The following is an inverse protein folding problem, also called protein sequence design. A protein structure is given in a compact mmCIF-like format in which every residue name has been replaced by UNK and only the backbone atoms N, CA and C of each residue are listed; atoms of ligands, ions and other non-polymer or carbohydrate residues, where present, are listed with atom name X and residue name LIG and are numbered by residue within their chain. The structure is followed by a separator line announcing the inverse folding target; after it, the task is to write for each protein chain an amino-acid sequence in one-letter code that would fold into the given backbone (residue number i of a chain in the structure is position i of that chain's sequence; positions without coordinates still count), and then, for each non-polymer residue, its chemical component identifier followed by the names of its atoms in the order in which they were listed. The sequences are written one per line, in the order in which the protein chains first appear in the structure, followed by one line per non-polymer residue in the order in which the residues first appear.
data_IF_670128787100
#
_entry.id   IF_670128787100
#
_cell.length_a   1.000
_cell.length_b   1.000
_cell.length_c   1.000
_cell.angle_alpha   90.00
_cell.angle_beta   90.00
_cell.angle_gamma   90.00
#
_symmetry.space_group_name_H-M   'P 1'
#
loop_
_entity.id
_entity.type
_entity.pdbx_description
1 polymer ?
#
# COMPACT_ATOMS: atom_id res chain seq x y z
N UNK A 1 25.74 -18.80 31.82
CA UNK A 1 24.46 -18.79 32.05
C UNK A 1 24.06 -17.62 31.80
N UNK A 2 22.37 -18.06 31.38
CA UNK A 2 21.44 -16.95 31.06
C UNK A 2 21.24 -15.75 32.48
N UNK A 3 22.06 -14.91 31.71
CA UNK A 3 22.08 -13.53 32.91
C UNK A 3 20.94 -13.11 33.12
N UNK A 4 19.37 -13.74 33.04
CA UNK A 4 18.49 -13.27 33.59
C UNK A 4 18.33 -14.41 34.88
N UNK A 5 18.33 -15.41 34.94
CA UNK A 5 18.84 -16.55 35.55
C UNK A 5 18.69 -16.31 37.35
N UNK A 6 19.62 -15.22 37.73
CA UNK A 6 19.65 -14.92 39.08
C UNK A 6 18.56 -13.73 39.35
N UNK A 7 17.77 -12.70 38.30
CA UNK A 7 16.47 -12.40 39.01
C UNK A 7 15.22 -13.34 39.38
N UNK A 8 15.22 -14.40 38.00
CA UNK A 8 14.19 -15.38 38.84
C UNK A 8 14.73 -15.65 39.65
N UNK A 9 15.73 -16.53 40.24
CA UNK A 9 16.06 -16.76 41.10
C UNK A 9 15.67 -16.14 42.39
N UNK A 10 16.00 -14.89 42.77
CA UNK A 10 15.58 -13.90 43.47
C UNK A 10 14.52 -13.80 43.89
N UNK A 11 13.49 -13.80 42.78
CA UNK A 11 12.19 -13.53 42.91
C UNK A 11 11.50 -14.80 43.70
N UNK A 12 11.83 -16.01 43.03
CA UNK A 12 11.38 -17.58 43.58
C UNK A 12 12.16 -17.49 45.06
N UNK A 13 13.16 -17.16 45.15
CA UNK A 13 13.56 -16.96 46.74
C UNK A 13 13.09 -16.28 47.70
N UNK A 14 12.34 -14.95 47.49
CA UNK A 14 11.39 -14.28 47.68
C UNK A 14 9.78 -14.82 48.12
N UNK A 15 9.61 -15.54 46.88
CA UNK A 15 8.21 -15.83 46.95
C UNK A 15 8.63 -16.89 47.73
N UNK A 16 9.18 -17.81 48.17
CA UNK A 16 9.14 -18.80 48.28
C UNK A 16 9.21 -18.79 50.15
N UNK A 17 10.08 -17.84 50.38
CA UNK A 17 10.16 -17.19 51.88
C UNK A 17 8.93 -16.34 52.34
N UNK A 18 8.53 -15.67 51.52
CA UNK A 18 6.89 -15.26 51.87
C UNK A 18 5.97 -16.21 52.06
N UNK A 19 5.94 -16.99 50.90
CA UNK A 19 5.26 -18.31 51.05
C UNK A 19 5.09 -18.43 52.41
N UNK A 20 6.62 -19.22 52.36
CA UNK A 20 6.97 -19.78 53.97
C UNK A 20 6.51 -19.29 55.48
N UNK A 21 6.60 -18.05 55.20
CA UNK A 21 5.98 -17.32 56.61
C UNK A 21 4.28 -17.78 56.60
N UNK A 22 3.49 -17.27 55.63
CA UNK A 22 2.10 -17.19 55.67
C UNK A 22 2.22 -19.44 56.53
N UNK A 23 3.43 -20.29 55.91
CA UNK A 23 2.95 -21.42 56.02
C UNK A 23 3.08 -21.21 57.61
N UNK A 24 3.98 -21.15 58.15
CA UNK A 24 4.51 -20.92 59.63
C UNK A 24 3.78 -20.38 60.13
N UNK A 25 2.36 -19.42 59.96
CA UNK A 25 1.67 -18.45 60.72
C UNK A 25 0.45 -19.53 60.71
N UNK A 26 0.13 -20.31 59.68
CA UNK A 26 -1.09 -21.48 59.58
C UNK A 26 -0.71 -22.68 60.15
N UNK A 27 0.30 -23.10 60.45
CA UNK A 27 0.85 -24.60 61.14
C UNK A 27 1.96 -24.41 61.79
N UNK A 28 1.68 -23.49 63.05
CA UNK A 28 2.77 -23.59 64.01
C UNK A 28 3.69 -24.51 64.55
N UNK A 29 2.83 -25.23 65.01
CA UNK A 29 3.59 -27.20 65.35
C UNK A 29 4.32 -27.59 64.39
N UNK A 30 4.49 -27.24 62.89
CA UNK A 30 5.01 -28.01 61.65
C UNK A 30 5.71 -27.47 60.94
N UNK A 31 5.70 -26.44 61.15
CA UNK A 31 7.20 -24.94 61.18
C UNK A 31 7.95 -25.43 61.88
N UNK A 32 7.77 -25.17 63.25
CA UNK A 32 8.43 -25.45 64.45
C UNK A 32 9.39 -26.34 64.39
N UNK A 33 9.29 -27.85 64.11
CA UNK A 33 9.84 -28.74 63.37
C UNK A 33 10.86 -28.87 62.54
N UNK A 34 10.47 -27.29 61.39
CA UNK A 34 11.16 -27.39 60.41
C UNK A 34 12.17 -25.77 60.43
N UNK A 35 12.13 -25.50 61.90
CA UNK A 35 12.82 -24.25 61.86
C UNK A 35 12.48 -23.06 61.40
N UNK A 36 11.26 -22.78 61.15
CA UNK A 36 10.57 -21.77 60.41
C UNK A 36 10.33 -20.27 61.51
N UNK A 37 10.35 -19.58 61.37
CA UNK A 37 9.87 -18.60 62.21
C UNK A 37 9.84 -17.34 61.47
N UNK A 38 8.56 -16.83 60.85
CA UNK A 38 8.34 -15.67 59.91
C UNK A 38 8.88 -16.10 58.57
N UNK A 39 9.78 -15.39 57.84
CA UNK A 39 10.57 -15.18 56.97
C UNK A 39 12.27 -16.20 57.30
N UNK A 40 12.27 -15.92 58.26
CA UNK A 40 13.62 -16.38 58.71
C UNK A 40 13.79 -18.23 58.89
N UNK A 41 14.52 -19.00 58.14
CA UNK A 41 14.52 -20.31 58.49
C UNK A 41 15.90 -20.65 59.19
N UNK A 42 16.23 -21.19 60.16
CA UNK A 42 17.16 -21.45 60.99
C UNK A 42 17.98 -22.97 60.79
N UNK A 43 17.18 -23.62 60.04
CA UNK A 43 17.62 -24.92 60.04
C UNK A 43 18.11 -25.10 58.54
N UNK A 44 19.69 -25.14 57.95
CA UNK A 44 20.44 -24.82 57.11
C UNK A 44 20.14 -25.92 56.12
N UNK A 45 19.40 -27.15 56.00
CA UNK A 45 19.25 -28.06 55.43
C UNK A 45 17.93 -27.63 54.77
N UNK A 46 17.14 -27.13 54.97
CA UNK A 46 15.55 -26.50 54.91
C UNK A 46 15.83 -25.12 53.83
N UNK A 47 16.73 -24.59 54.20
CA UNK A 47 17.42 -23.29 53.59
C UNK A 47 17.83 -23.80 52.26
N UNK A 48 18.69 -24.34 52.25
CA UNK A 48 19.76 -24.80 51.35
C UNK A 48 18.47 -25.67 50.42
N UNK A 49 17.93 -26.42 50.63
CA UNK A 49 16.61 -27.04 50.08
C UNK A 49 15.12 -25.94 49.41
N UNK A 50 15.08 -24.79 50.13
CA UNK A 50 14.30 -24.19 49.79
C UNK A 50 15.48 -23.28 48.45
N UNK A 51 16.70 -22.88 48.60
CA UNK A 51 16.96 -22.24 47.26
C UNK A 51 17.25 -23.70 46.31
N UNK A 52 17.48 -24.10 46.20
CA UNK A 52 17.93 -25.52 45.43
C UNK A 52 16.51 -25.67 44.82
N UNK A 53 15.34 -25.58 44.97
CA UNK A 53 14.00 -25.16 44.80
C UNK A 53 13.70 -23.93 44.27
N UNK A 54 14.23 -22.74 44.53
CA UNK A 54 14.20 -21.74 44.24
C UNK A 54 14.60 -21.71 42.80
N UNK A 55 15.55 -22.80 42.66
CA UNK A 55 16.69 -22.68 41.53
C UNK A 55 16.19 -23.21 40.45
N UNK A 56 15.40 -24.83 40.82
CA UNK A 56 14.65 -25.38 39.93
C UNK A 56 13.68 -24.32 39.13
N UNK A 57 12.94 -23.73 39.90
CA UNK A 57 11.48 -23.22 39.94
C UNK A 57 11.74 -22.10 38.31
N UNK A 58 13.10 -21.20 39.04
CA UNK A 58 13.30 -20.03 38.19
C UNK A 58 13.72 -20.68 37.00
N UNK A 59 14.60 -21.66 36.39
CA UNK A 59 14.87 -22.53 35.56
C UNK A 59 13.51 -22.48 34.64
N UNK A 60 12.77 -23.24 35.18
CA UNK A 60 11.61 -23.54 34.71
C UNK A 60 10.47 -22.01 34.30
N UNK A 61 10.34 -21.48 34.95
CA UNK A 61 9.88 -20.08 35.02
C UNK A 61 10.54 -19.05 33.55
N UNK A 62 11.86 -19.22 33.35
CA UNK A 62 12.49 -18.39 32.64
C UNK A 62 11.66 -19.21 31.10
N UNK A 63 11.92 -20.74 31.27
CA UNK A 63 11.79 -21.15 30.04
C UNK A 63 10.34 -21.33 29.48
N UNK A 64 9.54 -21.44 30.32
CA UNK A 64 7.85 -20.94 30.11
C UNK A 64 8.04 -19.23 29.24
N UNK A 65 8.61 -18.38 29.96
CA UNK A 65 8.36 -17.19 29.16
C UNK A 65 9.34 -16.75 28.48
N UNK A 66 10.10 -17.79 27.74
CA UNK A 66 11.00 -17.82 26.37
C UNK A 66 10.25 -17.99 25.88
N UNK A 67 9.35 -19.06 25.55
CA UNK A 67 8.33 -19.69 24.76
C UNK A 67 7.07 -19.00 24.87
N UNK A 68 6.72 -18.04 25.18
CA UNK A 68 5.81 -17.09 25.09
C UNK A 68 5.45 -16.41 23.89
N UNK A 69 6.53 -15.94 23.63
CA UNK A 69 6.50 -14.99 22.58
C UNK A 69 6.57 -15.40 20.92
N UNK A 70 7.28 -17.15 21.05
CA UNK A 70 6.81 -17.82 19.78
C UNK A 70 5.75 -18.21 19.86
N UNK A 71 4.77 -18.54 21.23
CA UNK A 71 3.70 -18.72 20.86
C UNK A 71 2.84 -18.00 20.29
N UNK A 72 2.56 -16.36 20.87
CA UNK A 72 2.16 -15.16 20.15
C UNK A 72 2.08 -15.26 18.63
N UNK A 73 3.58 -15.02 18.36
CA UNK A 73 4.20 -14.89 17.11
C UNK A 73 3.65 -16.20 16.55
N UNK A 74 3.34 -17.15 16.45
CA UNK A 74 2.68 -18.12 15.74
C UNK A 74 1.10 -18.31 15.75
N UNK A 75 0.79 -17.22 16.50
CA UNK A 75 -1.19 -17.21 16.16
C UNK A 75 -0.90 -16.25 15.44
N UNK A 76 -0.03 -15.02 15.75
CA UNK A 76 -0.38 -14.05 14.62
C UNK A 76 -0.34 -14.74 13.09
N UNK A 77 1.01 -15.33 12.67
CA UNK A 77 1.37 -16.38 11.36
C UNK A 77 -0.36 -16.55 11.09
N UNK A 78 -1.07 -17.04 11.76
CA UNK A 78 -2.50 -17.32 11.34
C UNK A 78 -3.32 -16.30 11.22
N UNK A 79 -3.46 -15.20 11.91
CA UNK A 79 -4.59 -14.57 11.85
C UNK A 79 -4.16 -13.33 10.85
N UNK A 80 -2.83 -12.82 10.99
CA UNK A 80 -2.41 -12.10 10.00
C UNK A 80 -1.28 -12.33 9.47
N UNK A 81 -0.47 -13.39 8.44
CA UNK A 81 0.38 -13.01 8.09
C UNK A 81 1.53 -12.08 7.87
N UNK A 82 1.29 -11.09 7.63
CA UNK A 82 1.68 -9.89 7.03
C UNK A 82 2.37 -9.02 8.07
N UNK A 83 1.75 -9.44 9.42
CA UNK A 83 2.60 -8.59 10.47
C UNK A 83 3.59 -9.10 10.95
N UNK A 84 4.21 -10.10 10.49
CA UNK A 84 5.29 -11.23 10.77
C UNK A 84 6.43 -11.62 10.16
N UNK A 85 5.94 -11.05 8.62
CA UNK A 85 7.10 -11.37 7.77
C UNK A 85 7.39 -9.65 7.02
N UNK A 86 8.86 -9.64 6.95
CA UNK A 86 9.65 -7.99 6.61
C UNK A 86 8.56 -7.89 5.07
N UNK A 87 8.60 -6.22 5.10
CA UNK A 87 8.06 -5.90 4.31
C UNK A 87 8.75 -5.73 3.03
N UNK A 88 8.42 -6.40 1.45
CA UNK A 88 9.20 -6.08 0.52
C UNK A 88 9.27 -4.62 0.07
N UNK A 89 10.24 -4.06 -0.54
CA UNK A 89 10.90 -3.15 -1.34
C UNK A 89 9.63 -3.29 -2.50
N UNK A 90 9.01 -2.04 -2.72
CA UNK A 90 7.97 -1.45 -4.08
C UNK A 90 8.62 -0.17 -4.27
N UNK A 91 8.03 -0.10 -5.57
CA UNK A 91 8.35 0.95 -6.43
C UNK A 91 7.77 0.65 -7.84
N UNK A 92 7.29 1.92 -8.43
CA UNK A 92 6.52 2.11 -9.95
C UNK A 92 7.31 2.37 -10.93
N UNK A 93 7.54 1.72 -12.24
CA UNK A 93 8.28 1.43 -13.24
C UNK A 93 7.47 2.16 -14.15
N UNK A 94 8.30 3.06 -15.39
CA UNK A 94 7.89 3.19 -16.19
C UNK A 94 8.24 2.25 -17.34
N UNK A 95 7.28 1.58 -18.34
CA UNK A 95 7.83 1.16 -19.29
C UNK A 95 8.12 1.68 -20.87
N UNK A 96 8.71 1.52 -21.31
CA UNK A 96 9.19 2.19 -23.11
C UNK A 96 9.34 0.95 -23.69
N UNK A 97 7.80 1.72 -24.59
CA UNK A 97 8.04 0.10 -25.62
C UNK A 97 8.61 0.59 -27.01
N UNK A 98 9.55 -0.39 -27.20
CA UNK A 98 10.38 0.11 -28.37
C UNK A 98 9.37 0.29 -29.76
N UNK A 99 9.76 1.78 -30.39
CA UNK A 99 8.78 2.06 -31.50
C UNK A 99 8.96 1.45 -32.58
N UNK A 100 10.08 0.33 -32.97
CA UNK A 100 10.19 -0.31 -34.26
C UNK A 100 9.90 -1.64 -34.44
N UNK A 101 9.68 -2.35 -32.75
CA UNK A 101 9.05 -3.78 -32.83
C UNK A 101 8.03 -3.54 -31.74
N UNK A 102 7.21 -4.63 -32.83
CA UNK A 102 5.66 -5.49 -32.36
C UNK A 102 4.67 -4.32 -33.22
N UNK A 103 3.16 -4.49 -33.26
CA UNK A 103 2.14 -4.01 -33.71
C UNK A 103 1.75 -3.05 -32.84
N UNK A 104 2.04 -2.07 -32.06
CA UNK A 104 1.80 -1.19 -30.84
C UNK A 104 -0.05 -0.81 -31.61
N UNK A 105 0.13 -0.18 -32.61
CA UNK A 105 -1.01 0.10 -33.00
C UNK A 105 -2.57 -0.83 -32.24
N UNK A 106 -2.13 -2.08 -31.94
CA UNK A 106 -3.20 -3.50 -31.61
C UNK A 106 -2.88 -3.08 -30.11
N UNK A 107 -2.36 -2.84 -29.56
CA UNK A 107 -1.63 -2.71 -27.88
C UNK A 107 -0.55 -4.38 -27.69
N UNK A 108 0.31 -3.72 -26.90
CA UNK A 108 1.01 -5.08 -26.71
C UNK A 108 0.69 -5.25 -25.00
N UNK A 109 0.44 -6.44 -24.47
CA UNK A 109 0.18 -6.46 -23.37
C UNK A 109 0.84 -6.95 -22.32
N UNK A 110 1.65 -6.49 -21.56
CA UNK A 110 2.60 -7.09 -20.32
C UNK A 110 1.88 -7.58 -19.22
N UNK A 111 2.15 -9.15 -19.02
CA UNK A 111 1.01 -9.74 -17.74
C UNK A 111 1.53 -9.28 -16.89
N UNK A 112 0.97 -9.65 -15.80
CA UNK A 112 0.58 -9.54 -14.34
C UNK A 112 2.03 -10.63 -14.25
N UNK A 113 2.46 -10.07 -12.84
CA UNK A 113 3.69 -11.26 -12.18
C UNK A 113 5.30 -11.11 -12.97
N UNK A 114 5.18 -9.91 -14.26
CA UNK A 114 6.52 -10.25 -15.45
C UNK A 114 7.07 -9.81 -14.37
N UNK A 115 8.54 -10.37 -14.25
CA UNK A 115 9.64 -10.21 -13.75
C UNK A 115 10.18 -8.70 -14.17
N UNK A 116 10.99 -8.49 -13.54
CA UNK A 116 11.93 -7.02 -13.66
C UNK A 116 13.37 -7.05 -12.41
N UNK A 117 14.34 -7.07 -13.58
CA UNK A 117 15.82 -7.03 -12.58
C UNK A 117 16.48 -5.88 -12.39
N UNK A 118 17.00 -5.58 -11.44
CA UNK A 118 17.57 -4.48 -10.86
C UNK A 118 19.03 -4.50 -12.00
N UNK A 119 19.91 -3.91 -11.96
CA UNK A 119 21.40 -3.91 -12.17
C UNK A 119 21.71 -4.13 -10.76
N UNK A 120 23.10 -4.64 -10.60
CA UNK A 120 23.51 -5.08 -9.02
C UNK A 120 24.03 -4.24 -8.34
N UNK A 121 23.72 -3.55 -7.39
CA UNK A 121 24.23 -2.77 -6.44
C UNK A 121 25.76 -3.05 -6.11
N UNK A 122 26.63 -1.70 -6.06
CA UNK A 122 27.97 -1.90 -5.97
C UNK A 122 27.90 -2.01 -4.34
N UNK A 123 28.80 -2.98 -4.11
CA UNK A 123 28.85 -3.81 -2.84
C UNK A 123 28.41 -5.31 -2.60
N UNK A 124 26.70 -5.40 -3.34
CA UNK A 124 26.14 -6.62 -3.56
C UNK A 124 26.58 -7.56 -4.53
N UNK A 125 25.93 -8.86 -4.34
CA UNK A 125 26.60 -10.36 -5.20
C UNK A 125 25.00 -10.84 -5.85
N UNK A 126 24.39 -9.74 -5.54
CA UNK A 126 22.57 -10.06 -6.08
C UNK A 126 21.75 -9.22 -6.49
N UNK A 127 21.40 -9.18 -7.34
CA UNK A 127 20.25 -8.48 -8.06
C UNK A 127 19.39 -8.47 -7.70
N UNK A 128 17.97 -7.55 -7.68
CA UNK A 128 16.88 -7.27 -6.96
C UNK A 128 15.93 -7.98 -7.77
N UNK A 129 14.17 -8.30 -7.87
CA UNK A 129 13.85 -9.55 -8.94
C UNK A 129 12.68 -8.35 -8.05
N UNK A 130 11.71 -7.69 -8.63
CA UNK A 130 10.77 -7.14 -9.06
C UNK A 130 9.38 -7.99 -9.84
N UNK A 131 8.51 -7.96 -9.54
CA UNK A 131 7.10 -8.89 -10.52
C UNK A 131 5.99 -7.31 -10.62
N UNK A 132 5.44 -7.41 -11.41
CA UNK A 132 4.26 -6.68 -12.03
C UNK A 132 2.73 -6.99 -10.65
N UNK A 133 2.33 -6.18 -10.90
CA UNK A 133 1.06 -6.14 -9.70
C UNK A 133 0.05 -6.17 -10.46
N UNK A 134 -0.10 -6.40 -12.16
CA UNK A 134 -1.12 -6.06 -12.90
C UNK A 134 -0.26 -6.27 -14.71
N UNK A 135 -1.62 -6.38 -14.94
CA UNK A 135 -1.37 -6.50 -16.17
C UNK A 135 -1.50 -4.80 -16.89
N UNK A 136 -0.29 -4.56 -17.78
CA UNK A 136 0.04 -3.70 -18.12
C UNK A 136 -0.15 -3.26 -19.67
N UNK A 137 -0.85 -2.78 -20.73
CA UNK A 137 -0.79 -2.82 -22.18
C UNK A 137 -0.41 -1.32 -22.12
N UNK A 138 0.45 -1.40 -22.95
CA UNK A 138 1.54 -0.75 -23.94
C UNK A 138 1.10 -0.52 -25.21
N UNK A 139 0.81 1.28 -25.23
CA UNK A 139 0.45 1.85 -26.45
C UNK A 139 1.27 2.71 -26.78
N UNK A 140 1.15 2.82 -28.44
CA UNK A 140 2.33 3.92 -28.46
C UNK A 140 2.24 5.17 -28.72
N UNK A 141 1.70 5.91 -27.22
CA UNK A 141 0.92 7.34 -26.80
C UNK A 141 2.60 8.16 -25.85
N UNK A 142 2.64 8.87 -26.18
CA UNK A 142 3.64 10.20 -25.64
C UNK A 142 2.64 11.23 -24.74
N UNK A 143 2.93 11.13 -23.73
CA UNK A 143 2.12 12.91 -23.25
C UNK A 143 3.62 14.14 -23.79
N UNK A 144 2.78 15.30 -24.43
CA UNK A 144 3.81 16.14 -25.15
C UNK A 144 3.12 17.23 -24.06
N UNK A 145 2.15 17.56 -23.36
CA UNK A 145 2.01 18.78 -22.52
C UNK A 145 0.86 18.21 -21.47
N UNK A 146 1.19 19.02 -20.03
CA UNK A 146 0.35 18.69 -18.99
C UNK A 146 0.37 20.73 -18.47
N UNK A 147 -0.63 21.08 -18.48
CA UNK A 147 -1.52 22.12 -17.95
C UNK A 147 -2.68 22.23 -17.09
N UNK A 148 -2.27 22.46 -15.54
CA UNK A 148 -3.87 22.99 -14.95
C UNK A 148 -4.15 24.68 -15.05
N UNK A 149 -5.24 24.71 -15.86
CA UNK A 149 -5.50 25.85 -16.47
C UNK A 149 -7.33 26.71 -15.64
N UNK A 150 -7.42 27.65 -15.55
CA UNK A 150 -8.78 28.06 -15.33
C UNK A 150 -10.09 27.19 -16.52
N UNK A 151 -11.01 27.48 -16.18
CA UNK A 151 -11.78 27.18 -17.26
C UNK A 151 -11.43 27.15 -18.57
N UNK A 152 -11.75 25.83 -19.07
CA UNK A 152 -11.31 26.14 -20.58
C UNK A 152 -11.61 26.95 -21.68
N UNK A 153 -10.67 28.21 -21.97
CA UNK A 153 -11.27 29.76 -22.78
C UNK A 153 -11.48 29.01 -23.91
N UNK A 154 -10.99 27.69 -24.64
CA UNK A 154 -11.17 27.74 -25.81
C UNK A 154 -12.04 26.69 -25.77
N UNK A 155 -13.32 26.48 -24.89
CA UNK A 155 -14.37 25.66 -25.09
C UNK A 155 -15.35 26.01 -24.48
N UNK A 156 -16.31 27.71 -25.69
CA UNK A 156 -17.28 28.13 -25.46
C UNK A 156 -18.35 27.58 -25.16
N UNK A 157 -18.55 26.23 -25.94
CA UNK A 157 -19.72 25.39 -25.24
C UNK A 157 -19.97 24.97 -24.85
N UNK A 158 -19.25 24.69 -23.42
CA UNK A 158 -18.99 23.82 -22.66
C UNK A 158 -20.14 23.76 -21.21
N UNK A 159 -21.05 24.73 -21.92
CA UNK A 159 -22.44 24.24 -21.15
C UNK A 159 -23.28 23.29 -22.12
N UNK A 160 -23.24 23.15 -23.21
CA UNK A 160 -23.31 22.03 -23.98
C UNK A 160 -23.76 20.49 -23.70
N UNK A 161 -22.23 20.52 -22.86
CA UNK A 161 -21.48 19.19 -22.67
C UNK A 161 -21.69 18.98 -21.09
N UNK A 162 -21.99 19.79 -19.92
CA UNK A 162 -22.06 20.03 -19.06
C UNK A 162 -23.70 20.19 -18.11
N UNK A 163 -23.96 19.44 -17.63
CA UNK A 163 -25.16 19.91 -16.75
C UNK A 163 -25.18 21.36 -16.43
N UNK A 164 -26.31 22.11 -16.16
CA UNK A 164 -26.44 23.41 -16.25
C UNK A 164 -26.25 23.90 -14.54
N UNK A 165 -26.01 22.91 -13.71
CA UNK A 165 -25.60 23.05 -12.46
C UNK A 165 -24.42 22.98 -11.87
N UNK A 166 -23.39 23.19 -12.88
CA UNK A 166 -22.19 22.35 -12.60
C UNK A 166 -21.48 23.87 -13.06
N UNK A 167 -20.56 24.41 -12.28
CA UNK A 167 -19.60 25.20 -12.53
C UNK A 167 -17.98 24.95 -12.99
N UNK A 168 -17.54 24.68 -13.81
CA UNK A 168 -15.92 24.55 -13.70
C UNK A 168 -15.03 25.95 -13.09
N UNK A 169 -14.50 25.49 -12.13
CA UNK A 169 -13.33 26.55 -12.10
C UNK A 169 -11.96 26.26 -12.72
N UNK A 170 -11.58 25.24 -12.94
CA UNK A 170 -10.61 24.96 -13.39
C UNK A 170 -10.18 23.65 -14.16
N UNK A 171 -8.90 23.43 -15.16
CA UNK A 171 -9.11 22.24 -15.71
C UNK A 171 -7.98 21.50 -15.99
N UNK A 172 -7.29 20.23 -15.80
CA UNK A 172 -6.39 19.67 -15.93
C UNK A 172 -6.15 19.01 -17.34
N UNK A 173 -5.59 19.77 -18.34
CA UNK A 173 -5.19 19.78 -19.66
C UNK A 173 -4.29 18.37 -19.68
N UNK A 174 -4.27 17.25 -20.51
CA UNK A 174 -3.07 16.59 -21.06
C UNK A 174 -3.78 16.36 -22.36
N UNK A 175 -2.13 16.96 -23.41
CA UNK A 175 -2.18 16.39 -24.54
C UNK A 175 -1.10 15.53 -24.86
N UNK A 176 -1.95 14.49 -25.57
CA UNK A 176 -1.13 12.73 -26.26
C UNK A 176 -1.06 13.21 -27.55
N UNK A 177 0.39 12.71 -27.77
CA UNK A 177 0.50 12.25 -29.35
C UNK A 177 0.83 11.07 -29.67
N UNK A 178 0.73 10.56 -30.82
CA UNK A 178 1.06 8.92 -30.98
C UNK A 178 2.48 8.95 -31.63
N UNK A 179 2.94 7.83 -32.01
CA UNK A 179 4.28 8.04 -32.34
C UNK A 179 3.91 7.67 -33.97
N UNK A 180 5.11 8.32 -34.50
CA UNK A 180 5.04 7.78 -36.14
C UNK A 180 4.02 8.85 -37.00
N UNK A 181 3.62 8.05 -38.01
CA UNK A 181 2.31 8.35 -38.70
C UNK A 181 1.20 8.34 -38.25
N UNK A 182 0.73 7.01 -37.41
CA UNK A 182 -0.12 6.62 -36.68
C UNK A 182 -1.11 7.70 -36.24
N UNK A 183 -2.55 7.72 -36.77
CA UNK A 183 -3.51 8.41 -36.14
C UNK A 183 -4.18 7.85 -34.74
N UNK A 184 -4.99 8.52 -33.85
CA UNK A 184 -5.88 7.99 -32.84
C UNK A 184 -6.68 6.97 -33.49
N UNK A 185 -7.25 6.73 -34.56
CA UNK A 185 -8.50 6.21 -35.16
C UNK A 185 -8.04 5.23 -35.27
N UNK A 186 -6.32 4.94 -35.98
CA UNK A 186 -6.04 3.46 -36.60
C UNK A 186 -5.96 2.27 -34.95
N UNK A 187 -5.63 3.37 -33.81
CA UNK A 187 -5.11 2.26 -32.98
C UNK A 187 -6.57 1.38 -32.47
N UNK A 188 -6.31 0.55 -31.96
CA UNK A 188 -7.54 -0.36 -31.46
C UNK A 188 -8.05 0.46 -29.82
N UNK A 189 -7.17 1.32 -29.15
CA UNK A 189 -7.54 1.68 -28.06
C UNK A 189 -7.36 1.35 -26.76
N UNK A 190 -7.15 1.87 -25.97
CA UNK A 190 -7.28 1.28 -24.50
C UNK A 190 -8.64 1.31 -24.24
N UNK A 191 -9.11 0.86 -23.03
CA UNK A 191 -10.64 0.85 -22.62
C UNK A 191 -10.30 1.60 -21.32
N UNK A 192 -9.48 1.90 -20.53
CA UNK A 192 -8.65 2.55 -19.65
C UNK A 192 -7.73 3.31 -19.39
N UNK A 193 -7.35 4.40 -19.85
CA UNK A 193 -5.96 5.35 -19.78
C UNK A 193 -5.73 5.43 -18.39
N UNK A 194 -4.49 5.00 -17.60
CA UNK A 194 -4.22 5.26 -16.52
C UNK A 194 -3.25 6.62 -16.41
N UNK A 195 -2.75 7.49 -15.62
CA UNK A 195 -2.02 8.46 -15.66
C UNK A 195 -1.35 8.69 -13.90
N UNK A 196 0.14 7.60 -14.50
CA UNK A 196 0.58 8.26 -12.97
C UNK A 196 1.02 9.43 -12.88
N UNK A 197 0.99 10.44 -11.54
CA UNK A 197 1.74 11.79 -11.25
C UNK A 197 2.65 11.51 -10.97
N UNK A 198 3.68 11.62 -11.01
CA UNK A 198 5.17 11.41 -10.98
C UNK A 198 5.06 13.11 -10.42
N UNK A 199 6.22 13.39 -9.81
CA UNK A 199 6.44 14.23 -9.22
C UNK A 199 6.83 14.45 -7.47
N UNK A 200 7.24 15.84 -6.69
CA UNK A 200 6.89 15.81 -5.61
C UNK A 200 5.73 15.27 -4.73
N UNK A 201 5.90 14.68 -3.64
CA UNK A 201 4.73 13.62 -3.08
C UNK A 201 3.78 14.66 -2.81
N UNK A 202 3.86 15.72 -2.01
CA UNK A 202 2.58 17.26 -1.78
C UNK A 202 2.03 17.42 -2.95
N UNK A 203 2.69 17.78 -4.03
CA UNK A 203 2.14 17.76 -5.35
C UNK A 203 1.26 16.68 -6.16
N UNK A 204 1.83 15.95 -5.90
CA UNK A 204 1.14 14.59 -6.47
C UNK A 204 0.08 14.14 -5.79
N UNK A 205 -0.06 14.27 -4.05
CA UNK A 205 -0.87 14.19 -3.65
C UNK A 205 -2.14 14.65 -3.84
N UNK A 206 -2.23 16.06 -3.49
CA UNK A 206 -3.12 17.27 -3.69
C UNK A 206 -3.42 17.12 -5.01
N UNK A 207 -2.82 17.06 -6.19
CA UNK A 207 -3.62 17.13 -7.05
C UNK A 207 -4.01 15.44 -7.76
N UNK A 208 -3.77 14.37 -6.75
CA UNK A 208 -4.69 13.27 -7.14
C UNK A 208 -5.65 13.33 -6.08
N UNK A 209 -6.12 13.87 -4.90
CA UNK A 209 -6.97 14.46 -4.14
C UNK A 209 -7.81 15.18 -4.93
N UNK A 210 -7.58 16.41 -5.54
CA UNK A 210 -8.11 17.58 -7.00
C UNK A 210 -8.93 16.46 -7.24
N UNK A 211 -8.35 16.16 -8.23
CA UNK A 211 -8.81 14.79 -9.24
C UNK A 211 -9.62 13.92 -9.15
N UNK A 212 -10.23 13.30 -8.00
CA UNK A 212 -10.70 12.67 -7.08
C UNK A 212 -11.93 13.12 -6.75
N UNK A 213 -11.73 14.25 -5.93
CA UNK A 213 -12.49 14.98 -5.57
C UNK A 213 -13.46 15.92 -6.14
N UNK A 214 -13.26 16.30 -7.24
CA UNK A 214 -13.25 17.78 -7.65
C UNK A 214 -13.86 17.52 -9.48
N UNK A 215 -13.39 16.17 -9.72
CA UNK A 215 -13.82 16.43 -11.01
C UNK A 215 -15.05 16.10 -11.88
N UNK A 216 -15.49 16.83 -12.46
CA UNK A 216 -16.88 16.60 -12.58
C UNK A 216 -17.56 15.99 -14.20
N UNK A 217 -16.03 16.16 -15.26
CA UNK A 217 -16.14 15.81 -16.40
C UNK A 217 -14.81 15.60 -17.08
N UNK A 218 -14.73 14.47 -17.93
CA UNK A 218 -13.60 14.33 -18.73
C UNK A 218 -14.07 14.23 -20.66
N UNK A 219 -13.62 15.16 -21.06
CA UNK A 219 -13.70 15.55 -22.36
C UNK A 219 -12.42 15.11 -23.13
N UNK A 220 -12.48 14.63 -23.83
CA UNK A 220 -11.62 14.13 -24.82
C UNK A 220 -11.68 14.59 -26.84
N UNK A 221 -10.85 15.24 -27.22
CA UNK A 221 -11.15 15.87 -28.53
C UNK A 221 -9.77 16.02 -29.11
N UNK A 222 -10.03 17.15 -30.51
CA UNK A 222 -8.51 17.00 -31.14
C UNK A 222 -7.99 18.35 -30.03
N UNK A 223 -6.58 18.63 -30.50
CA UNK A 223 -6.13 20.24 -30.15
C UNK A 223 -6.74 21.16 -30.96
N UNK A 224 -7.52 22.11 -30.60
CA UNK A 224 -8.07 23.61 -31.34
C UNK A 224 -9.33 22.80 -32.07
N UNK A 225 -9.78 21.83 -32.21
CA UNK A 225 -11.44 21.72 -32.63
C UNK A 225 -12.34 21.13 -31.23
N UNK A 226 -12.27 22.38 -30.58
CA UNK A 226 -13.19 21.89 -29.19
C UNK A 226 -14.66 22.31 -29.34
N UNK A 227 -15.14 22.27 -30.63
CA UNK A 227 -16.51 23.03 -31.06
C UNK A 227 -17.17 21.97 -31.95
N UNK A 228 -16.56 21.11 -32.19
CA UNK A 228 -17.48 19.26 -32.38
C UNK A 228 -18.19 18.51 -31.32
N UNK A 229 -18.47 17.10 -31.73
CA UNK A 229 -18.24 16.11 -31.10
C UNK A 229 -17.40 15.92 -30.39
N UNK A 230 -17.28 16.05 -29.18
CA UNK A 230 -16.41 15.23 -27.94
C UNK A 230 -16.52 13.77 -27.49
N UNK A 231 -15.94 13.35 -27.50
CA UNK A 231 -15.53 11.98 -26.36
C UNK A 231 -16.04 12.96 -24.70
N UNK A 232 -17.40 12.53 -23.86
CA UNK A 232 -17.76 13.31 -22.75
C UNK A 232 -18.06 11.65 -21.60
N UNK A 233 -17.76 11.86 -20.81
CA UNK A 233 -18.17 11.25 -19.85
C UNK A 233 -18.34 11.91 -18.51
N UNK A 234 -19.30 12.12 -18.23
CA UNK A 234 -19.66 12.66 -16.90
C UNK A 234 -19.82 11.46 -15.69
N UNK A 235 -20.51 10.33 -15.76
CA UNK A 235 -20.50 9.40 -14.42
C UNK A 235 -19.31 8.94 -14.03
N UNK A 236 -18.13 8.65 -14.84
CA UNK A 236 -16.83 8.63 -14.02
C UNK A 236 -16.16 9.52 -14.62
N UNK A 237 -15.84 10.28 -14.22
CA UNK A 237 -14.73 11.31 -15.01
C UNK A 237 -13.32 10.89 -14.70
N UNK A 238 -13.29 10.31 -13.20
CA UNK A 238 -11.80 9.70 -13.22
C UNK A 238 -12.22 8.48 -12.31
N UNK A 239 -11.31 7.44 -12.42
CA UNK A 239 -11.20 5.94 -11.65
C UNK A 239 -9.60 6.16 -11.24
N UNK A 240 -9.74 5.30 -9.49
CA UNK A 240 -8.72 4.94 -9.19
C UNK A 240 -8.00 3.93 -9.73
N UNK A 241 -6.65 3.36 -9.25
CA UNK A 241 -5.93 2.05 -9.76
C UNK A 241 -5.28 1.36 -8.36
N UNK A 242 -5.39 0.62 -8.38
CA UNK A 242 -4.62 -0.54 -7.46
C UNK A 242 -5.15 -0.61 -5.98
N UNK A 243 -6.79 -0.03 -5.86
CA UNK A 243 -7.51 -0.68 -4.88
C UNK A 243 -8.14 -1.93 -4.74
N UNK A 244 -8.30 -2.94 -5.86
CA UNK A 244 -9.23 -3.82 -6.10
C UNK A 244 -8.52 -4.89 -5.26
N UNK A 245 -9.13 -6.00 -4.93
CA UNK A 245 -8.51 -7.01 -4.49
C UNK A 245 -7.15 -7.94 -5.56
N UNK A 246 -7.62 -7.78 -6.56
CA UNK A 246 -6.33 -7.99 -7.76
C UNK A 246 -5.39 -7.03 -8.40
N UNK A 247 -5.10 -6.11 -7.96
CA UNK A 247 -4.53 -4.97 -7.79
C UNK A 247 -3.47 -4.49 -6.90
N UNK A 248 -3.26 -5.92 -5.71
CA UNK A 248 -2.36 -5.51 -4.79
C UNK A 248 -0.83 -5.85 -4.75
N UNK A 249 0.01 -5.58 -4.10
CA UNK A 249 1.64 -5.38 -4.25
C UNK A 249 1.62 -6.62 -3.21
N UNK A 250 1.16 -6.72 -2.00
CA UNK A 250 1.44 -7.84 -0.98
C UNK A 250 0.31 -9.32 -1.43
N UNK A 251 1.09 -10.12 -1.24
CA UNK A 251 0.06 -11.65 -0.88
C UNK A 251 -1.40 -11.28 -0.01
N UNK A 252 -2.36 -11.52 -0.58
CA UNK A 252 -3.94 -11.67 0.24
C UNK A 252 -4.06 -13.23 0.27
N UNK A 253 -4.13 -13.05 1.71
CA UNK A 253 -4.49 -14.59 2.67
C UNK A 253 -5.72 -14.35 2.10
N UNK A 254 -6.20 -15.75 2.41
CA UNK A 254 -7.41 -16.03 2.21
C UNK A 254 -8.69 -15.77 3.07
N UNK A 255 -8.15 -15.75 4.32
CA UNK A 255 -9.03 -15.41 5.67
C UNK A 255 -8.78 -13.97 5.86
N UNK A 256 -8.28 -12.90 5.26
CA UNK A 256 -7.80 -11.40 5.56
C UNK A 256 -8.77 -10.58 5.00
N UNK A 257 -8.90 -9.70 5.18
CA UNK A 257 -9.83 -8.56 4.92
C UNK A 257 -8.41 -8.04 3.82
N UNK A 258 -8.70 -7.26 2.81
CA UNK A 258 -7.88 -6.46 2.01
C UNK A 258 -7.75 -5.66 2.12
N UNK A 259 -8.97 -4.44 2.72
CA UNK A 259 -8.75 -3.23 3.50
C UNK A 259 -7.23 -3.44 4.03
N UNK A 260 -6.88 -4.41 5.08
CA UNK A 260 -5.04 -4.36 5.45
C UNK A 260 -4.61 -4.40 4.79
N UNK A 261 -4.48 -5.13 3.54
CA UNK A 261 -3.21 -4.88 2.49
C UNK A 261 -3.19 -3.33 1.98
N UNK A 262 -4.39 -2.65 2.10
CA UNK A 262 -4.34 -1.82 1.50
C UNK A 262 -3.55 -0.45 2.54
N UNK A 263 -3.78 -0.63 3.66
CA UNK A 263 -3.43 0.41 4.58
C UNK A 263 -2.19 -0.05 4.83
N UNK A 264 -1.34 -1.42 4.85
CA UNK A 264 -0.13 -1.63 4.98
C UNK A 264 0.64 -1.21 3.54
N UNK A 265 0.18 -1.22 2.34
CA UNK A 265 0.86 -0.99 1.05
C UNK A 265 0.51 1.17 1.18
N UNK A 266 -0.43 1.47 1.79
CA UNK A 266 -0.63 3.03 1.73
C UNK A 266 0.69 3.21 2.33
N UNK A 267 1.27 2.69 4.02
CA UNK A 267 2.34 3.55 4.79
C UNK A 267 3.59 2.92 4.08
N UNK A 268 3.40 1.77 3.39
CA UNK A 268 5.08 1.50 3.04
C UNK A 268 4.93 1.78 1.61
N UNK A 269 4.18 1.99 0.37
CA UNK A 269 4.63 2.86 -0.72
C UNK A 269 3.30 3.89 -1.41
N UNK A 270 3.13 4.91 -0.53
CA UNK A 270 1.99 5.67 -0.89
C UNK A 270 2.21 5.82 -2.09
N UNK A 271 3.23 6.25 -3.12
CA UNK A 271 3.82 6.68 -4.34
C UNK A 271 2.71 5.63 -5.42
N UNK A 272 2.63 4.32 -5.05
CA UNK A 272 1.78 3.52 -5.88
C UNK A 272 0.44 4.09 -5.75
N UNK A 273 -0.36 4.52 -5.13
CA UNK A 273 -1.74 4.86 -5.48
C UNK A 273 -1.86 6.30 -6.24
N UNK A 274 -0.81 6.76 -6.46
CA UNK A 274 -0.99 7.85 -7.28
C UNK A 274 -1.01 8.23 -8.86
N UNK A 275 -2.52 7.12 -9.29
CA UNK A 275 -2.74 6.90 -10.45
C UNK A 275 -4.33 7.68 -10.67
N UNK A 276 -4.19 8.26 -12.00
CA UNK A 276 -5.54 8.75 -12.58
C UNK A 276 -6.12 8.02 -13.71
N UNK A 277 -7.09 7.15 -13.50
CA UNK A 277 -7.53 6.76 -14.60
C UNK A 277 -8.46 7.44 -15.27
N UNK A 278 -8.40 7.20 -16.67
CA UNK A 278 -9.81 7.89 -17.37
C UNK A 278 -10.51 6.23 -18.24
N UNK A 279 -11.52 6.07 -17.60
CA UNK A 279 -12.48 5.27 -17.79
C UNK A 279 -13.00 5.13 -19.16
N UNK A 280 -13.21 4.27 -20.08
CA UNK A 280 -14.68 4.23 -21.28
C UNK A 280 -13.72 5.21 -22.57
N UNK A 281 -12.79 5.00 -22.56
CA UNK A 281 -11.51 5.50 -23.59
C UNK A 281 -11.80 5.26 -25.29
N UNK A 282 -12.53 3.89 -25.30
CA UNK A 282 -12.43 3.73 -26.58
C UNK A 282 -13.53 4.31 -28.12
N UNK A 283 -14.86 4.84 -27.59
CA UNK A 283 -15.74 5.45 -28.37
C UNK A 283 -14.89 6.78 -28.95
N UNK A 284 -14.17 7.24 -28.35
CA UNK A 284 -13.37 8.86 -28.70
C UNK A 284 -11.63 8.35 -29.07
N UNK A 285 -11.60 7.03 -29.48
CA UNK A 285 -10.30 7.04 -30.29
C UNK A 285 -10.40 6.39 -31.85
N UNK A 286 -11.74 5.75 -31.62
CA UNK A 286 -12.08 5.47 -33.62
C UNK A 286 -11.94 6.80 -34.08
N UNK A 287 -12.33 7.66 -33.81
CA UNK A 287 -13.16 9.01 -34.17
C UNK A 287 -12.27 10.34 -34.40
N UNK A 288 -11.18 10.10 -33.81
CA UNK A 288 -9.68 11.25 -33.82
C UNK A 288 -9.46 10.96 -34.97
N UNK A 289 -9.00 11.36 -36.09
CA UNK A 289 -8.11 11.21 -37.55
C UNK A 289 -6.86 11.89 -36.88
N UNK A 290 -6.54 12.24 -35.85
CA UNK A 290 -5.26 13.24 -36.04
C UNK A 290 -4.83 12.67 -35.48
N UNK A 291 -3.23 13.24 -35.15
CA UNK A 291 -2.03 12.49 -34.16
C UNK A 291 -1.65 12.90 -32.69
N UNK A 292 -2.33 13.97 -32.44
CA UNK A 292 -3.05 14.55 -31.18
C UNK A 292 -4.27 14.58 -30.58
N UNK A 293 -4.32 13.92 -29.62
CA UNK A 293 -5.51 14.34 -28.90
C UNK A 293 -5.46 15.08 -27.47
N UNK A 294 -6.09 16.00 -27.16
CA UNK A 294 -6.16 16.80 -25.94
C UNK A 294 -7.38 16.02 -24.82
N UNK A 295 -7.02 15.69 -23.68
CA UNK A 295 -7.66 15.22 -22.53
C UNK A 295 -7.99 16.18 -21.60
N UNK A 296 -9.18 17.07 -21.38
CA UNK A 296 -9.60 18.25 -20.11
C UNK A 296 -10.33 17.38 -18.73
N UNK A 297 -9.48 17.50 -17.77
CA UNK A 297 -10.52 16.55 -17.12
C UNK A 297 -10.89 17.70 -16.23
N UNK A 298 -12.17 18.23 -16.38
CA UNK A 298 -13.16 19.42 -15.84
C UNK A 298 -12.82 19.31 -13.69
N UNK A 299 -12.73 20.69 -14.11
CA UNK A 299 -12.82 20.49 -12.16
C UNK A 299 -13.15 21.66 -11.67
N UNK A 300 -14.44 21.32 -10.68
CA UNK A 300 -15.17 22.16 -9.89
C UNK A 300 -14.65 23.21 -9.12
N UNK A 301 -14.72 24.32 -8.69
CA UNK A 301 -14.72 25.01 -7.31
C UNK A 301 -14.80 23.80 -5.92
N UNK A 302 -14.19 23.72 -5.45
CA UNK A 302 -14.33 22.41 -4.05
C UNK A 302 -15.02 23.63 -3.22
N UNK A 303 -16.19 22.40 -3.14
CA UNK A 303 -17.31 22.77 -2.16
C UNK A 303 -16.54 22.37 -1.01
N UNK A 304 -15.87 23.48 0.07
CA UNK A 304 -15.87 23.93 1.08
C UNK A 304 -17.04 23.07 1.94
N UNK A 305 -16.49 21.51 2.02
CA UNK A 305 -17.39 21.11 3.37
C UNK A 305 -17.89 21.82 4.63
N UNK A 306 -18.14 22.43 5.41
CA UNK A 306 -18.86 23.24 6.21
C UNK A 306 -18.54 21.74 7.28
#
# INVERSE_FOLDING_TARGET
MDPRLLEYYNRELSYLRETGAEFATLHPKIAARLGMQGTDIADPYVERMIEAFSFLSARTQLKIDAEFPRFTQRLLEVVSPNYVTPTPSMAVVKLYPDTQEGDLAKGVTVPRDTAFVSPIPEGENTACQFRSSQDVTLWPLSIEEVRLTAAPPDMPALHRYLPPNIHVAGALRITLRTFGELTFSELAGPARLPFYLCGEERIASHLFELLHTSAVATLAGEPGHFDGELNVNLQHPVAHEGLEPGQGLLPLAWNVFHGHNLLHEFFACPERFYFVTRPDCLPGYKRCRAMWRKLSYCLTACRRTG
#
